data_IF_201479557062
#
_entry.id   IF_201479557062
#
_cell.length_a   1.000
_cell.length_b   1.000
_cell.length_c   1.000
_cell.angle_alpha   90.00
_cell.angle_beta   90.00
_cell.angle_gamma   90.00
#
_symmetry.space_group_name_H-M   'P 1'
#
loop_
_entity.id
_entity.type
_entity.pdbx_description
1 polymer ?
#
# COMPACT_ATOMS: atom_id res chain seq x y z
N UNK A 1 -54.97 15.66 52.90
CA UNK A 1 -54.94 14.44 52.40
C UNK A 1 -53.68 14.86 51.70
N UNK A 2 -52.67 14.31 52.48
CA UNK A 2 -51.43 12.58 52.39
C UNK A 2 -51.10 12.88 50.39
N UNK A 3 -49.48 13.79 50.82
CA UNK A 3 -48.34 13.36 50.66
C UNK A 3 -47.49 12.65 48.96
N UNK A 4 -46.79 13.33 48.97
CA UNK A 4 -45.12 12.87 48.26
C UNK A 4 -45.44 11.87 46.90
N UNK A 5 -45.62 12.20 45.77
CA UNK A 5 -44.69 11.24 45.10
C UNK A 5 -43.67 11.89 43.99
N UNK A 6 -42.52 11.79 44.66
CA UNK A 6 -41.47 12.41 43.59
C UNK A 6 -41.62 10.71 42.19
N UNK A 7 -40.94 11.16 41.22
CA UNK A 7 -40.50 10.13 40.28
C UNK A 7 -39.76 10.71 39.41
N UNK A 8 -38.53 10.96 39.60
CA UNK A 8 -37.27 10.82 38.49
C UNK A 8 -37.71 10.68 37.38
N UNK A 9 -37.22 11.04 36.18
CA UNK A 9 -37.46 10.54 34.75
C UNK A 9 -35.39 10.26 34.73
N UNK A 10 -35.36 9.26 34.81
CA UNK A 10 -34.24 8.51 34.14
C UNK A 10 -33.85 9.62 32.64
N UNK A 11 -32.85 9.89 32.75
CA UNK A 11 -32.36 10.12 31.07
C UNK A 11 -31.23 9.03 30.99
N UNK A 12 -31.62 7.90 29.97
CA UNK A 12 -31.40 6.70 29.58
C UNK A 12 -30.51 7.50 28.84
N UNK A 13 -29.15 7.88 28.84
CA UNK A 13 -28.11 8.10 27.68
C UNK A 13 -27.83 7.19 26.99
N UNK A 14 -28.43 7.12 25.57
CA UNK A 14 -28.75 6.64 24.86
C UNK A 14 -27.15 5.87 23.94
N UNK A 15 -26.63 4.91 24.60
CA UNK A 15 -26.06 4.61 24.13
C UNK A 15 -25.83 4.18 22.96
N UNK A 16 -25.94 5.12 21.90
CA UNK A 16 -25.39 4.87 20.06
C UNK A 16 -23.96 4.21 20.18
N UNK A 17 -24.44 2.39 19.91
CA UNK A 17 -22.98 1.88 19.28
C UNK A 17 -22.48 2.83 18.19
N UNK A 18 -21.34 3.27 18.72
CA UNK A 18 -20.55 4.09 17.48
C UNK A 18 -20.14 2.64 16.56
N UNK A 19 -20.85 2.79 15.33
CA UNK A 19 -21.09 2.03 14.48
C UNK A 19 -19.23 2.67 13.61
N UNK A 20 -18.64 2.12 14.22
CA UNK A 20 -16.88 2.34 13.66
C UNK A 20 -17.10 1.78 12.18
N UNK A 21 -17.24 2.55 11.21
CA UNK A 21 -16.95 2.20 9.63
C UNK A 21 -16.18 1.52 9.31
N UNK A 22 -16.20 0.00 9.85
CA UNK A 22 -14.71 -0.89 9.32
C UNK A 22 -15.25 -0.64 8.01
N UNK A 23 -14.14 0.08 7.21
CA UNK A 23 -14.38 0.52 6.18
C UNK A 23 -13.42 -1.19 5.54
N UNK A 24 -14.21 -1.93 4.83
CA UNK A 24 -13.83 -3.06 4.40
C UNK A 24 -12.04 -3.32 3.98
N UNK A 25 -10.91 -3.27 4.71
CA UNK A 25 -9.83 -3.28 4.03
C UNK A 25 -9.93 -4.34 2.69
N UNK A 26 -10.11 -3.63 1.64
CA UNK A 26 -9.78 -5.28 0.52
C UNK A 26 -8.55 -5.23 0.59
N UNK A 27 -8.11 -6.43 1.10
CA UNK A 27 -6.81 -7.57 1.11
C UNK A 27 -6.89 -7.49 -0.39
N UNK A 28 -6.02 -6.84 -0.94
CA UNK A 28 -5.42 -7.12 -2.35
C UNK A 28 -4.47 -8.64 -1.98
N UNK A 29 -5.61 -9.70 -2.09
CA UNK A 29 -4.25 -11.05 -1.93
C UNK A 29 -4.11 -11.42 -3.51
N UNK A 30 -2.31 -10.43 -3.42
CA UNK A 30 -1.76 -10.83 -5.07
C UNK A 30 -1.21 -12.38 -4.57
N UNK A 31 -2.08 -13.04 -5.32
CA UNK A 31 -1.24 -14.59 -5.49
C UNK A 31 0.24 -14.04 -6.26
N UNK A 32 0.83 -13.93 -6.05
CA UNK A 32 2.21 -13.94 -7.01
C UNK A 32 2.88 -15.27 -6.90
N UNK A 33 2.62 -15.38 -8.75
CA UNK A 33 3.47 -16.96 -8.58
C UNK A 33 4.67 -17.09 -9.38
N UNK A 34 5.42 -18.07 -9.42
CA UNK A 34 6.58 -18.03 -9.72
C UNK A 34 7.40 -17.31 -10.41
N UNK A 35 8.94 -16.42 -9.81
CA UNK A 35 9.69 -16.13 -10.20
C UNK A 35 11.19 -16.42 -10.40
N UNK A 36 11.86 -16.47 -11.62
CA UNK A 36 12.98 -16.69 -12.61
C UNK A 36 12.99 -18.33 -13.62
N UNK A 37 13.98 -18.46 -14.45
CA UNK A 37 14.97 -18.06 -14.91
C UNK A 37 14.81 -18.04 -16.36
N UNK A 38 13.45 -17.96 -16.81
CA UNK A 38 12.92 -18.03 -18.27
C UNK A 38 11.67 -16.62 -18.85
N UNK A 39 11.82 -16.09 -17.73
CA UNK A 39 10.84 -14.99 -18.47
C UNK A 39 10.88 -14.06 -17.34
N UNK A 40 11.07 -12.47 -17.63
CA UNK A 40 11.44 -11.13 -16.95
C UNK A 40 9.88 -10.92 -16.65
N UNK A 41 9.45 -10.51 -15.60
CA UNK A 41 8.20 -10.25 -15.18
C UNK A 41 8.60 -9.34 -13.82
N UNK A 42 8.64 -8.24 -13.99
CA UNK A 42 8.48 -6.83 -13.17
C UNK A 42 7.15 -6.94 -11.99
N UNK A 43 7.38 -7.20 -10.84
CA UNK A 43 5.97 -7.18 -9.73
C UNK A 43 6.19 -6.06 -9.18
N UNK A 44 5.44 -5.20 -9.17
CA UNK A 44 5.25 -3.94 -8.90
C UNK A 44 4.68 -4.66 -7.50
N UNK A 45 4.94 -3.99 -6.51
CA UNK A 45 4.36 -4.31 -4.99
C UNK A 45 4.71 -3.52 -3.64
N UNK A 46 3.73 -2.84 -3.15
CA UNK A 46 3.99 -1.70 -2.34
C UNK A 46 3.28 -2.23 -1.00
N UNK A 47 3.82 -2.23 0.11
CA UNK A 47 3.34 -2.81 1.42
C UNK A 47 2.48 -1.16 1.57
N UNK A 48 1.43 -1.25 1.93
CA UNK A 48 0.15 0.11 1.79
C UNK A 48 -0.23 0.01 3.25
N UNK A 49 -0.41 1.68 4.32
CA UNK A 49 -0.92 1.35 5.07
C UNK A 49 -2.59 1.64 5.23
N UNK A 50 -3.43 1.85 5.80
CA UNK A 50 -4.76 2.28 5.89
C UNK A 50 -4.97 3.44 5.59
N UNK A 51 -3.79 4.27 5.40
CA UNK A 51 -4.29 5.65 5.07
C UNK A 51 -4.06 6.07 2.99
N UNK A 52 -4.07 7.56 3.10
CA UNK A 52 -3.60 7.33 1.97
C UNK A 52 -2.36 8.44 1.75
N UNK A 53 -1.99 8.38 2.99
CA UNK A 53 -0.55 8.88 3.28
C UNK A 53 0.44 8.06 2.94
N UNK A 54 1.93 8.41 2.90
CA UNK A 54 2.71 7.87 2.55
C UNK A 54 4.08 8.09 3.93
N UNK A 55 2.84 7.06 4.89
CA UNK A 55 3.38 7.19 6.44
C UNK A 55 4.48 6.05 6.59
N UNK A 56 3.29 4.90 6.00
CA UNK A 56 3.98 3.61 6.04
C UNK A 56 4.99 2.39 5.14
N UNK A 57 4.50 3.32 3.90
CA UNK A 57 4.68 2.61 2.73
C UNK A 57 6.07 2.45 2.13
N UNK A 58 6.15 1.12 1.87
CA UNK A 58 7.59 0.67 1.72
C UNK A 58 7.20 -0.75 0.44
N UNK A 59 8.42 -0.52 -0.37
CA UNK A 59 8.26 -2.02 -0.91
C UNK A 59 7.99 -3.15 -0.28
N UNK A 60 7.94 -4.18 -0.91
CA UNK A 60 7.98 -5.98 -0.69
C UNK A 60 9.06 -6.41 -1.35
N UNK A 61 9.36 -7.54 -0.80
CA UNK A 61 11.32 -7.70 -0.98
C UNK A 61 10.97 -8.15 -2.39
N UNK A 62 9.74 -9.23 -2.78
CA UNK A 62 9.37 -9.41 -4.32
C UNK A 62 9.38 -8.54 -5.09
N UNK A 63 9.11 -7.27 -4.95
CA UNK A 63 9.26 -5.74 -5.83
C UNK A 63 10.87 -6.09 -6.19
N UNK A 64 11.50 -5.64 -5.38
CA UNK A 64 12.99 -5.68 -5.17
C UNK A 64 13.46 -6.83 -5.98
N UNK A 65 13.64 -7.83 -5.80
CA UNK A 65 14.16 -9.18 -6.04
C UNK A 65 13.49 -9.05 -7.41
N UNK A 66 12.38 -8.88 -8.33
CA UNK A 66 12.03 -9.01 -9.59
C UNK A 66 12.83 -7.79 -10.54
N UNK A 67 13.28 -7.22 -9.78
CA UNK A 67 13.72 -5.85 -10.43
C UNK A 67 15.48 -6.18 -10.80
N UNK A 68 15.85 -7.32 -9.47
CA UNK A 68 17.37 -7.44 -9.49
C UNK A 68 17.29 -8.60 -10.51
N UNK A 69 16.22 -9.52 -10.61
CA UNK A 69 16.24 -10.49 -11.63
C UNK A 69 16.12 -10.08 -12.88
N UNK A 70 15.88 -9.00 -13.50
CA UNK A 70 15.81 -8.51 -14.98
C UNK A 70 16.90 -7.80 -15.24
N UNK A 71 18.39 -7.08 -13.99
CA UNK A 71 19.38 -7.10 -14.33
C UNK A 71 19.65 -5.52 -13.32
N UNK A 72 18.97 -5.30 -13.08
CA UNK A 72 19.09 -4.12 -11.70
C UNK A 72 20.28 -4.35 -10.40
N UNK A 73 21.08 -3.70 -10.18
CA UNK A 73 21.76 -3.58 -8.77
C UNK A 73 20.34 -3.44 -7.93
N UNK A 74 21.29 -4.66 -6.36
CA UNK A 74 20.21 -4.05 -5.64
C UNK A 74 20.00 -2.83 -5.07
N UNK A 75 20.75 -2.08 -5.23
CA UNK A 75 20.75 -0.45 -5.15
C UNK A 75 19.73 0.49 -5.39
N UNK A 76 19.91 0.45 -6.89
CA UNK A 76 19.07 0.79 -8.03
C UNK A 76 17.49 -0.35 -7.62
N UNK A 77 17.78 -1.03 -7.57
CA UNK A 77 16.30 -1.98 -7.41
C UNK A 77 14.87 -1.26 -6.06
N UNK A 78 16.35 -1.13 -5.52
CA UNK A 78 15.57 -0.51 -3.75
C UNK A 78 15.09 0.92 -4.07
N UNK A 79 15.63 1.80 -4.71
CA UNK A 79 15.42 3.04 -5.12
C UNK A 79 14.50 3.23 -6.03
N UNK A 80 14.47 2.15 -6.69
CA UNK A 80 13.02 2.36 -7.48
C UNK A 80 11.85 1.99 -7.02
N UNK A 81 12.13 1.25 -6.26
CA UNK A 81 11.02 0.54 -5.56
C UNK A 81 10.35 0.88 -4.47
N UNK A 82 11.44 1.85 -3.81
CA UNK A 82 10.89 2.69 -2.76
C UNK A 82 10.23 4.45 -3.34
N UNK A 83 10.68 4.95 -4.41
CA UNK A 83 10.43 5.58 -4.85
C UNK A 83 8.94 5.61 -5.80
N UNK A 84 8.63 4.19 -6.33
CA UNK A 84 7.29 3.53 -6.68
C UNK A 84 6.53 4.06 -5.59
N UNK A 85 6.94 3.07 -4.66
CA UNK A 85 5.99 2.76 -2.96
C UNK A 85 5.72 4.15 -2.36
N UNK A 86 6.81 5.15 -2.51
CA UNK A 86 6.13 6.38 -1.66
C UNK A 86 5.71 7.20 -2.72
N UNK A 87 5.02 7.55 -3.83
CA UNK A 87 4.51 8.02 -3.76
C UNK A 87 3.11 8.48 -4.19
N UNK A 88 2.58 9.51 -3.63
CA UNK A 88 1.57 9.82 -2.87
C UNK A 88 0.32 9.74 -4.56
N UNK A 89 0.89 10.30 -5.10
CA UNK A 89 -0.29 10.15 -6.49
C UNK A 89 -0.99 8.66 -7.19
N UNK A 90 0.29 7.40 -6.27
CA UNK A 90 0.09 6.35 -7.12
C UNK A 90 -0.59 5.15 -5.86
N UNK A 91 -0.95 6.17 -4.86
CA UNK A 91 -1.70 5.00 -3.78
C UNK A 91 -2.56 4.70 -3.83
N UNK A 92 -3.50 3.96 -3.97
CA UNK A 92 -4.65 2.89 -4.50
C UNK A 92 -4.85 2.83 -6.06
N UNK A 93 -3.57 3.45 -6.93
CA UNK A 93 -3.84 3.08 -8.38
C UNK A 93 -3.18 2.28 -8.69
N UNK A 94 -3.30 1.21 -8.71
CA UNK A 94 -2.25 -0.48 -9.23
C UNK A 94 -2.14 0.55 -10.74
N UNK A 95 -2.87 1.21 -12.10
CA UNK A 95 -2.51 0.79 -13.10
C UNK A 95 -1.92 1.91 -13.20
N UNK A 96 -1.88 2.80 -12.29
CA UNK A 96 -0.94 4.26 -12.59
C UNK A 96 0.63 3.45 -11.95
N UNK A 97 0.96 2.36 -10.94
CA UNK A 97 2.18 2.13 -10.73
C UNK A 97 2.74 1.62 -11.79
N UNK A 98 1.80 0.42 -12.86
CA UNK A 98 2.15 -0.39 -13.82
C UNK A 98 2.47 0.91 -15.08
N UNK A 99 1.83 1.71 -15.06
CA UNK A 99 2.97 2.58 -15.68
C UNK A 99 3.71 3.31 -15.55
N UNK A 100 3.74 4.04 -14.36
CA UNK A 100 4.77 4.69 -14.09
C UNK A 100 6.09 3.53 -13.80
N UNK A 101 6.29 2.60 -13.74
CA UNK A 101 7.04 1.12 -14.01
C UNK A 101 7.84 0.99 -15.24
N UNK A 102 6.58 1.20 -16.18
CA UNK A 102 6.94 1.00 -17.76
C UNK A 102 7.86 2.24 -18.45
N UNK A 103 7.17 3.17 -17.65
CA UNK A 103 8.03 4.35 -17.96
C UNK A 103 9.41 4.22 -17.72
N UNK A 104 9.60 4.10 -16.49
CA UNK A 104 11.28 3.85 -15.65
C UNK A 104 11.95 2.55 -16.53
N UNK A 105 11.46 1.59 -16.96
CA UNK A 105 12.13 0.68 -17.67
C UNK A 105 12.26 1.41 -18.88
N UNK A 106 11.50 1.94 -19.58
CA UNK A 106 11.47 2.55 -21.00
C UNK A 106 13.14 3.40 -20.99
N UNK A 107 12.84 4.02 -19.49
CA UNK A 107 14.28 5.14 -19.75
C UNK A 107 15.64 4.33 -19.60
N UNK A 108 16.61 4.66 -21.01
CA UNK A 108 17.52 4.09 -20.82
C UNK A 108 19.03 4.45 -19.73
N UNK A 109 18.47 5.31 -18.61
CA UNK A 109 18.64 6.06 -18.00
C UNK A 109 18.68 5.37 -16.40
N UNK A 110 17.94 4.47 -16.62
CA UNK A 110 17.04 3.49 -14.82
C UNK A 110 18.25 2.09 -15.52
N UNK A 111 18.46 1.93 -16.42
CA UNK A 111 19.21 0.55 -16.96
C UNK A 111 20.89 1.24 -16.48
N UNK A 112 21.06 2.15 -16.24
CA UNK A 112 22.61 2.25 -16.19
C UNK A 112 23.05 2.06 -14.61
N UNK A 113 23.92 1.46 -14.45
CA UNK A 113 24.43 0.95 -12.81
C UNK A 113 24.59 1.94 -12.51
N UNK A 114 24.55 2.74 -10.57
CA UNK A 114 24.81 3.43 -10.22
C UNK A 114 25.77 3.16 -9.30
N UNK A 115 26.79 2.79 -9.30
CA UNK A 115 27.66 2.03 -8.73
C UNK A 115 28.16 3.63 -7.62
N UNK A 116 27.68 3.72 -6.30
CA UNK A 116 27.54 4.46 -5.26
C UNK A 116 29.19 3.60 -4.25
#
# INVERSE_FOLDING_TARGET
MIKKIVLAAIVAAVAVPAAADHKRHKTYSYHYGNYGPSGNRIVVSCWRGPWNEVIWDRPNAVFVDSLVSVGYDFSTADAIATRICRDKNLVGRPDAMKETMERIWADPGSHRRHNY
#
